data_IF_939552225952
#
_entry.id   IF_939552225952
#
_cell.length_a   1.000
_cell.length_b   1.000
_cell.length_c   1.000
_cell.angle_alpha   90.00
_cell.angle_beta   90.00
_cell.angle_gamma   90.00
#
_symmetry.space_group_name_H-M   'P 1'
#
loop_
_entity.id
_entity.type
_entity.pdbx_description
1 polymer ?
#
# COMPACT_ATOMS: atom_id res chain seq x y z
N UNK A 1 -16.21 -6.64 44.54
CA UNK A 1 -14.54 -6.08 44.41
C UNK A 1 -13.60 -6.88 43.26
N UNK A 2 -13.94 -7.46 42.50
CA UNK A 2 -13.73 -8.10 41.40
C UNK A 2 -14.57 -7.54 40.25
N UNK A 3 -15.50 -7.29 40.38
CA UNK A 3 -16.34 -6.17 38.73
C UNK A 3 -15.66 -5.22 39.02
N UNK A 4 -15.14 -4.25 40.13
CA UNK A 4 -14.90 -3.01 40.07
C UNK A 4 -13.26 -2.83 39.76
N UNK A 5 -12.32 -3.57 39.49
CA UNK A 5 -11.03 -3.81 39.68
C UNK A 5 -11.50 -3.94 38.32
N UNK A 6 -12.13 -4.99 37.43
CA UNK A 6 -12.50 -5.17 36.19
C UNK A 6 -12.78 -3.98 35.05
N UNK A 7 -13.78 -3.20 35.72
CA UNK A 7 -14.15 -1.73 35.28
C UNK A 7 -13.18 -0.57 35.39
N UNK A 8 -12.13 -0.83 36.48
CA UNK A 8 -10.84 -0.26 36.41
C UNK A 8 -10.21 0.04 35.23
N UNK A 9 -9.63 -1.74 35.21
CA UNK A 9 -8.30 -2.02 34.25
C UNK A 9 -9.23 -1.49 32.64
N UNK A 10 -10.89 -1.62 32.64
CA UNK A 10 -11.02 -1.28 31.06
C UNK A 10 -11.40 -0.22 30.53
N UNK A 11 -10.86 0.98 31.59
CA UNK A 11 -10.87 2.73 31.40
C UNK A 11 -9.69 3.00 30.95
N UNK A 12 -9.06 2.24 31.15
CA UNK A 12 -7.49 2.23 31.22
C UNK A 12 -6.72 2.00 29.69
N UNK A 13 -7.10 1.63 28.99
CA UNK A 13 -6.66 1.20 27.65
C UNK A 13 -7.11 2.19 26.77
N UNK A 14 -8.26 3.35 27.08
CA UNK A 14 -8.32 4.08 26.29
C UNK A 14 -7.87 5.79 26.30
N UNK A 15 -7.51 5.66 27.98
CA UNK A 15 -6.74 6.83 28.59
C UNK A 15 -5.32 6.49 28.31
N UNK A 16 -5.12 5.40 28.18
CA UNK A 16 -3.49 4.96 27.82
C UNK A 16 -3.48 4.98 26.17
N UNK A 17 -4.13 4.83 25.28
CA UNK A 17 -4.44 5.20 23.62
C UNK A 17 -4.03 6.51 23.48
N UNK A 18 -4.39 7.44 24.25
CA UNK A 18 -5.07 9.38 24.19
C UNK A 18 -4.04 9.90 25.88
N UNK A 19 -2.96 9.34 25.90
CA UNK A 19 -2.13 9.90 26.66
C UNK A 19 -1.53 11.00 25.44
N UNK A 20 -1.02 12.17 25.89
CA UNK A 20 -0.59 13.38 25.13
C UNK A 20 0.67 13.28 24.25
N UNK A 21 1.58 12.74 24.99
CA UNK A 21 2.72 12.25 24.59
C UNK A 21 3.06 11.17 23.73
N UNK A 22 1.95 10.42 23.73
CA UNK A 22 1.44 8.58 22.84
C UNK A 22 1.30 9.55 21.48
N UNK A 23 0.63 10.38 21.67
CA UNK A 23 -0.25 10.99 20.67
C UNK A 23 1.13 11.90 19.37
N UNK A 24 1.76 13.00 20.47
CA UNK A 24 2.91 13.22 19.75
C UNK A 24 3.80 12.56 18.97
N UNK A 25 4.10 11.82 20.10
CA UNK A 25 4.89 10.08 19.39
C UNK A 25 3.88 9.36 17.85
N UNK A 26 2.93 8.93 17.51
CA UNK A 26 2.11 8.39 16.88
C UNK A 26 2.19 9.25 15.38
N UNK A 27 2.02 10.73 15.86
CA UNK A 27 1.49 11.84 14.81
C UNK A 27 3.41 11.62 13.69
N UNK A 28 4.56 11.75 14.76
CA UNK A 28 5.63 12.03 14.38
C UNK A 28 6.08 11.02 13.61
N UNK A 29 6.07 9.23 14.13
CA UNK A 29 6.82 8.25 14.04
C UNK A 29 6.32 7.55 12.89
N UNK A 30 4.31 7.76 12.59
CA UNK A 30 3.60 6.98 11.63
C UNK A 30 2.84 7.93 11.01
N UNK A 31 2.09 8.48 11.68
CA UNK A 31 0.96 9.12 10.80
C UNK A 31 1.11 10.48 10.14
N UNK A 32 2.08 11.64 10.29
CA UNK A 32 2.48 12.18 9.09
C UNK A 32 3.02 11.65 8.19
N UNK A 33 3.63 10.51 8.53
CA UNK A 33 4.42 10.08 7.29
C UNK A 33 3.60 8.75 6.68
N UNK A 34 2.95 8.95 6.76
CA UNK A 34 1.43 7.88 6.25
C UNK A 34 0.80 8.94 5.33
N UNK A 35 0.34 9.93 6.12
CA UNK A 35 -0.51 10.97 5.46
C UNK A 35 0.09 11.48 3.92
N UNK A 36 1.13 11.84 4.23
CA UNK A 36 2.10 12.70 3.27
C UNK A 36 2.67 11.13 1.93
N UNK A 37 2.22 9.83 2.07
CA UNK A 37 2.38 9.28 1.07
C UNK A 37 1.27 8.73 0.49
N UNK A 38 0.16 9.50 1.25
CA UNK A 38 -1.76 9.70 0.40
C UNK A 38 -1.62 9.75 -0.76
N UNK A 39 -2.40 9.31 -2.11
CA UNK A 39 -2.51 9.65 -3.53
C UNK A 39 -2.36 11.18 -3.56
N UNK A 40 -3.29 11.86 -2.46
CA UNK A 40 -2.92 13.27 -2.80
C UNK A 40 -2.58 13.77 -1.91
N UNK A 41 -1.71 14.26 -2.04
CA UNK A 41 -0.41 15.18 -0.89
C UNK A 41 -0.90 16.26 -0.69
N UNK A 42 -0.67 16.61 1.06
CA UNK A 42 -0.95 18.21 1.29
C UNK A 42 0.36 19.09 1.18
N UNK A 43 0.47 20.11 -0.28
CA UNK A 43 1.31 20.73 -0.41
C UNK A 43 1.66 21.50 0.85
N UNK A 44 1.28 21.80 2.06
CA UNK A 44 1.83 22.60 3.23
C UNK A 44 2.75 21.21 4.35
N UNK A 45 2.65 19.73 3.78
CA UNK A 45 3.02 18.53 4.67
C UNK A 45 2.89 18.61 6.28
N UNK A 46 1.20 19.46 6.27
CA UNK A 46 0.94 19.36 7.94
C UNK A 46 1.59 20.11 8.47
N UNK A 47 2.56 21.17 7.98
CA UNK A 47 3.28 21.90 8.79
C UNK A 47 2.84 23.03 10.02
N UNK A 48 1.37 23.06 9.77
CA UNK A 48 0.26 23.84 10.90
C UNK A 48 0.11 22.53 12.25
N UNK A 49 -0.05 21.51 11.71
CA UNK A 49 -0.60 20.32 13.08
C UNK A 49 0.63 20.32 13.38
N UNK A 50 1.99 20.03 12.96
CA UNK A 50 3.24 19.51 12.77
C UNK A 50 3.58 20.22 14.09
N UNK A 51 3.84 21.78 13.78
CA UNK A 51 4.78 22.97 14.79
C UNK A 51 3.86 23.52 15.80
N UNK A 52 2.55 22.73 16.28
CA UNK A 52 1.14 22.67 17.49
C UNK A 52 0.91 21.37 17.91
N UNK A 53 1.84 20.20 17.10
CA UNK A 53 1.33 19.17 17.82
C UNK A 53 0.89 18.50 19.35
N UNK A 54 1.77 19.44 20.05
CA UNK A 54 1.03 19.30 21.78
C UNK A 54 -0.04 19.85 21.74
N UNK A 55 -0.60 21.51 21.68
CA UNK A 55 -1.67 21.88 21.92
C UNK A 55 -2.93 20.91 21.36
N UNK A 56 -2.42 20.46 19.94
CA UNK A 56 -3.29 19.31 19.35
C UNK A 56 -3.90 18.22 19.96
N UNK A 57 -2.40 17.42 20.49
CA UNK A 57 -2.61 16.18 21.37
C UNK A 57 -3.30 16.55 22.66
N UNK A 58 -3.93 17.47 22.98
CA UNK A 58 -3.91 17.64 24.38
C UNK A 58 -5.67 18.19 23.64
N UNK A 59 -5.73 18.71 22.95
CA UNK A 59 -7.55 19.10 22.56
C UNK A 59 -8.11 17.81 22.01
N UNK A 60 -7.31 17.05 21.12
CA UNK A 60 -7.89 15.30 20.98
C UNK A 60 -8.01 14.70 21.83
N UNK A 61 -6.91 14.64 23.05
CA UNK A 61 -7.18 13.88 24.13
C UNK A 61 -8.33 14.02 25.08
N UNK A 62 -8.46 15.56 25.10
CA UNK A 62 -9.47 15.80 25.89
C UNK A 62 -11.09 15.72 25.59
N UNK A 63 -11.05 15.92 24.35
CA UNK A 63 -12.35 15.26 23.38
C UNK A 63 -12.97 14.23 23.16
N UNK A 64 -11.93 12.90 23.13
CA UNK A 64 -11.62 11.60 22.86
C UNK A 64 -12.31 11.51 24.42
N UNK A 65 -11.78 12.05 25.29
CA UNK A 65 -11.68 11.13 26.51
C UNK A 65 -13.20 11.88 27.33
N UNK A 66 -13.68 13.06 27.36
CA UNK A 66 -14.82 13.46 27.37
C UNK A 66 -15.73 13.28 26.48
N UNK A 67 -16.28 12.13 25.52
CA UNK A 67 -16.96 11.81 24.97
C UNK A 67 -17.47 12.68 23.63
N UNK A 68 -16.76 13.45 23.41
CA UNK A 68 -16.79 14.84 22.71
C UNK A 68 -16.82 14.47 21.31
N UNK A 69 -15.75 13.64 21.57
CA UNK A 69 -15.23 13.51 19.98
C UNK A 69 -16.11 12.85 18.85
N UNK A 70 -16.21 13.51 17.58
CA UNK A 70 -17.14 13.39 16.42
C UNK A 70 -15.76 13.07 14.99
N UNK A 71 -15.65 11.70 14.31
CA UNK A 71 -14.87 11.77 13.64
C UNK A 71 -15.72 13.20 12.20
N UNK A 72 -15.09 13.63 11.19
CA UNK A 72 -15.57 14.14 9.97
C UNK A 72 -15.68 12.79 9.04
N UNK A 73 -16.25 12.85 8.05
CA UNK A 73 -16.89 12.58 6.97
C UNK A 73 -15.70 12.29 5.97
N UNK A 74 -14.48 11.92 5.81
CA UNK A 74 -13.64 11.80 4.55
C UNK A 74 -13.97 12.06 3.37
N UNK A 75 -13.21 12.80 2.91
CA UNK A 75 -13.14 12.94 1.03
C UNK A 75 -12.84 12.09 0.05
N UNK A 76 -13.74 11.39 -0.49
CA UNK A 76 -13.26 9.77 -1.06
C UNK A 76 -12.70 10.65 -2.74
N UNK A 77 -11.23 10.14 -2.68
CA UNK A 77 -10.80 10.19 -4.23
C UNK A 77 -11.04 9.41 -4.90
N UNK A 78 -10.81 9.45 -6.37
CA UNK A 78 -11.13 8.27 -7.65
C UNK A 78 -9.59 8.24 -7.65
N UNK A 79 -9.20 6.62 -8.28
CA UNK A 79 -7.70 6.15 -8.31
C UNK A 79 -8.40 5.15 -9.65
N UNK A 80 -8.27 4.93 -10.99
CA UNK A 80 -8.29 4.26 -11.86
C UNK A 80 -8.10 3.04 -11.61
N UNK A 81 -8.31 1.82 -11.57
CA UNK A 81 -7.85 0.24 -11.39
C UNK A 81 -7.60 -0.08 -12.71
N UNK A 82 -8.16 -0.40 -13.66
CA UNK A 82 -8.63 -1.16 -15.00
C UNK A 82 -9.53 0.11 -16.00
N UNK A 83 -9.59 0.22 -16.83
CA UNK A 83 -10.77 0.39 -18.21
C UNK A 83 -11.96 1.19 -17.51
N UNK A 84 -11.45 2.23 -16.76
CA UNK A 84 -11.90 3.37 -16.10
C UNK A 84 -13.05 3.22 -14.52
N UNK A 85 -12.73 1.60 -14.18
CA UNK A 85 -13.46 1.17 -12.91
C UNK A 85 -12.31 1.61 -11.68
N UNK A 86 -12.79 2.86 -11.09
CA UNK A 86 -12.26 3.25 -9.77
C UNK A 86 -12.14 2.58 -8.59
N UNK A 87 -10.83 2.87 -8.04
CA UNK A 87 -10.80 2.84 -6.41
C UNK A 87 -11.38 4.01 -5.57
N UNK A 88 -12.28 3.93 -4.77
CA UNK A 88 -12.71 4.76 -3.86
C UNK A 88 -11.66 4.84 -2.83
N UNK A 89 -10.72 6.15 -2.46
CA UNK A 89 -9.89 5.66 -1.45
C UNK A 89 -10.33 7.57 -0.39
N UNK A 90 -10.58 7.42 0.44
CA UNK A 90 -10.81 8.27 1.47
C UNK A 90 -9.67 9.30 2.38
N UNK A 91 -9.48 9.89 1.97
CA UNK A 91 -8.39 10.99 2.54
C UNK A 91 -9.37 11.56 3.75
N UNK A 92 -8.89 10.88 5.23
CA UNK A 92 -9.06 11.56 6.52
C UNK A 92 -8.40 12.61 6.66
N UNK A 93 -9.28 13.32 7.58
CA UNK A 93 -8.86 14.69 8.26
C UNK A 93 -7.24 14.23 9.19
N UNK A 94 -6.57 14.99 9.58
CA UNK A 94 -5.33 14.29 9.91
C UNK A 94 -5.46 14.10 11.72
N UNK A 95 -6.32 14.49 12.06
CA UNK A 95 -7.20 13.82 13.74
C UNK A 95 -8.17 12.86 13.61
N UNK A 96 -8.52 12.80 12.78
CA UNK A 96 -9.30 11.02 12.34
C UNK A 96 -8.38 9.81 12.36
N UNK A 97 -7.22 10.47 11.63
CA UNK A 97 -5.89 9.38 11.20
C UNK A 97 -5.64 8.83 12.21
N UNK A 98 -4.76 9.74 12.98
CA UNK A 98 -4.35 10.22 14.42
C UNK A 98 -5.18 9.42 15.54
N UNK A 99 -6.36 9.78 15.27
CA UNK A 99 -7.23 9.33 16.61
C UNK A 99 -6.73 7.70 16.32
N UNK A 100 -7.41 6.92 14.72
CA UNK A 100 -7.49 5.92 14.35
C UNK A 100 -5.92 4.56 14.92
N UNK A 101 -5.08 5.59 14.40
CA UNK A 101 -3.71 5.14 14.59
C UNK A 101 -3.23 4.96 15.76
N UNK A 102 -3.69 5.39 16.90
CA UNK A 102 -3.34 5.68 18.60
C UNK A 102 -4.33 4.54 19.43
N UNK A 103 -4.97 3.84 19.01
CA UNK A 103 -6.29 2.64 18.98
C UNK A 103 -5.20 1.77 18.31
N UNK A 104 -5.34 1.56 17.62
CA UNK A 104 -3.84 0.35 16.38
C UNK A 104 -2.98 0.19 17.44
N UNK A 105 -2.34 0.99 17.64
CA UNK A 105 -0.85 1.07 18.50
C UNK A 105 -0.77 0.14 19.77
N UNK A 106 -2.38 0.47 20.25
CA UNK A 106 -2.75 -0.37 21.70
C UNK A 106 -2.95 -2.03 21.76
N UNK A 107 -3.59 -2.18 20.23
CA UNK A 107 -3.91 -3.26 19.56
C UNK A 107 -2.68 -4.39 19.65
N UNK A 108 -1.68 -3.86 18.30
CA UNK A 108 -0.41 -4.16 18.35
C UNK A 108 0.02 -5.07 18.66
N UNK A 109 0.44 -5.26 20.46
CA UNK A 109 1.23 -5.95 21.24
C UNK A 109 0.48 -7.67 21.23
N UNK A 110 -0.71 -7.37 21.31
CA UNK A 110 -1.53 -8.48 21.61
C UNK A 110 -1.64 -9.51 20.17
N UNK A 111 -2.02 -8.55 19.26
CA UNK A 111 -2.04 -8.87 17.52
C UNK A 111 -1.29 -9.41 17.18
N UNK A 112 0.21 -9.29 17.50
CA UNK A 112 1.28 -9.62 17.41
C UNK A 112 1.86 -11.16 17.81
N UNK A 113 1.07 -11.20 19.55
CA UNK A 113 1.21 -12.54 19.90
C UNK A 113 0.21 -13.51 19.61
N UNK A 114 -0.76 -13.10 19.02
CA UNK A 114 -2.14 -13.92 18.12
C UNK A 114 -1.63 -14.35 16.68
N UNK A 115 -0.56 -13.73 15.97
CA UNK A 115 -0.27 -13.91 15.12
C UNK A 115 -0.09 -15.75 14.48
N UNK A 116 -0.62 -16.40 14.29
CA UNK A 116 -0.49 -17.65 13.96
C UNK A 116 0.43 -18.18 13.36
N UNK A 117 0.76 -17.67 11.92
CA UNK A 117 2.15 -17.88 11.19
C UNK A 117 3.34 -16.67 11.04
N UNK A 118 4.18 -17.29 10.84
CA UNK A 118 5.36 -15.97 10.37
C UNK A 118 5.97 -16.24 9.06
N UNK A 119 4.89 -16.68 7.89
CA UNK A 119 4.83 -16.53 6.94
C UNK A 119 3.71 -15.56 5.92
N UNK A 120 3.16 -15.41 7.07
CA UNK A 120 1.97 -14.39 6.80
C UNK A 120 2.71 -12.52 7.39
N UNK A 121 3.52 -12.09 6.09
CA UNK A 121 3.60 -10.58 6.13
C UNK A 121 3.05 -9.20 6.31
N UNK A 122 3.18 -8.32 7.41
CA UNK A 122 2.84 -7.39 7.73
C UNK A 122 3.93 -6.28 7.57
N UNK A 123 3.99 -5.18 6.84
CA UNK A 123 4.69 -4.33 6.69
C UNK A 123 4.19 -3.07 7.46
N UNK A 124 5.30 -2.62 8.10
CA UNK A 124 4.81 -1.58 9.28
C UNK A 124 5.70 0.06 8.35
N UNK A 125 4.78 1.23 8.76
CA UNK A 125 5.74 2.40 8.07
C UNK A 125 6.45 2.84 9.26
N UNK A 126 7.82 3.00 8.90
CA UNK A 126 8.56 2.63 10.04
C UNK A 126 9.45 3.91 9.69
N UNK A 127 9.73 4.19 11.35
CA UNK A 127 11.28 5.46 12.13
C UNK A 127 12.41 4.82 11.62
N UNK A 128 13.41 5.72 10.82
CA UNK A 128 15.00 5.23 11.34
C UNK A 128 15.48 5.52 12.92
N UNK A 129 15.67 4.06 13.27
CA UNK A 129 16.23 3.83 14.47
C UNK A 129 15.83 2.83 14.95
N UNK A 130 14.29 2.05 14.70
CA UNK A 130 14.05 0.99 15.51
C UNK A 130 14.26 -0.02 14.46
N UNK A 131 15.76 -0.09 14.04
CA UNK A 131 15.94 -1.38 12.84
C UNK A 131 16.81 -2.54 13.98
N UNK A 132 16.81 -2.12 15.41
CA UNK A 132 17.91 -3.07 15.79
C UNK A 132 17.39 -4.17 15.90
N UNK A 133 15.77 -4.63 15.85
CA UNK A 133 15.53 -6.78 15.84
C UNK A 133 14.80 -7.03 15.13
N UNK A 134 15.64 -7.80 14.46
CA UNK A 134 14.57 -8.12 13.31
C UNK A 134 13.79 -9.71 13.69
N UNK A 135 13.04 -9.62 14.34
CA UNK A 135 11.77 -10.78 14.91
C UNK A 135 10.72 -11.25 14.30
N UNK A 136 11.14 -12.15 13.46
CA UNK A 136 9.69 -12.89 12.52
C UNK A 136 9.55 -11.39 11.15
N UNK A 137 8.07 -11.86 10.69
CA UNK A 137 7.45 -10.95 9.67
C UNK A 137 6.72 -10.09 9.92
N UNK A 138 6.37 -9.58 11.06
CA UNK A 138 5.29 -8.91 11.72
C UNK A 138 6.09 -7.31 12.07
N UNK A 139 5.57 -6.33 11.49
CA UNK A 139 5.42 -4.68 11.76
C UNK A 139 7.09 -4.45 10.98
N UNK A 140 7.56 -4.96 10.38
CA UNK A 140 8.97 -4.40 9.55
C UNK A 140 8.78 -3.49 8.47
N UNK A 141 9.78 -2.83 8.39
CA UNK A 141 9.55 -2.08 6.87
C UNK A 141 9.46 -3.22 5.42
N UNK A 142 8.66 -2.34 4.98
CA UNK A 142 8.57 -3.32 3.24
C UNK A 142 9.87 -3.80 2.85
N UNK A 143 10.66 -3.22 2.76
CA UNK A 143 12.04 -2.80 2.10
C UNK A 143 12.85 -4.05 2.70
N UNK A 144 12.79 -4.02 4.20
CA UNK A 144 13.41 -5.62 5.16
C UNK A 144 12.59 -6.61 4.49
N UNK A 145 11.41 -6.68 4.71
CA UNK A 145 10.30 -7.80 4.39
C UNK A 145 9.99 -8.51 2.77
N UNK A 146 9.78 -7.91 1.96
CA UNK A 146 9.82 -8.03 0.89
C UNK A 146 10.58 -8.44 0.16
N UNK A 147 12.18 -8.52 0.32
CA UNK A 147 13.48 -9.41 -0.15
C UNK A 147 13.01 -11.33 0.70
N UNK A 148 12.51 -11.00 1.67
CA UNK A 148 12.51 -12.44 2.41
C UNK A 148 11.08 -12.90 2.04
N UNK A 149 10.33 -12.17 1.49
CA UNK A 149 8.92 -12.48 0.73
C UNK A 149 9.49 -13.17 -0.65
N UNK A 150 10.16 -12.45 -1.70
CA UNK A 150 10.34 -13.13 -2.78
C UNK A 150 11.65 -14.01 -2.96
N UNK A 151 12.32 -14.26 -1.85
CA UNK A 151 13.10 -15.90 -1.92
C UNK A 151 12.33 -16.80 -1.44
N UNK A 152 11.07 -16.61 -0.56
CA UNK A 152 10.29 -17.89 -0.49
C UNK A 152 9.66 -18.29 -1.67
N UNK A 153 8.55 -17.56 -2.44
CA UNK A 153 8.72 -17.50 -3.40
C UNK A 153 9.22 -18.22 -4.46
N UNK A 154 10.68 -18.07 -4.56
CA UNK A 154 11.53 -18.78 -5.41
C UNK A 154 12.39 -19.93 -5.05
N UNK A 155 12.00 -20.08 -3.26
CA UNK A 155 12.22 -21.63 -2.88
C UNK A 155 10.99 -22.46 -3.64
N UNK A 156 9.87 -22.18 -3.48
CA UNK A 156 9.03 -22.84 -4.21
C UNK A 156 8.77 -23.39 -5.84
N UNK A 157 9.13 -22.40 -6.17
CA UNK A 157 9.53 -22.99 -7.67
C UNK A 157 10.74 -23.93 -8.22
N UNK A 158 11.88 -24.24 -6.96
CA UNK A 158 12.65 -25.12 -6.77
C UNK A 158 12.37 -26.64 -6.07
N UNK A 159 11.72 -26.48 -5.22
CA UNK A 159 11.22 -27.42 -4.14
C UNK A 159 9.83 -28.24 -4.46
N UNK A 160 9.33 -27.48 -5.13
CA UNK A 160 7.84 -27.99 -5.37
C UNK A 160 7.20 -28.27 -6.86
N UNK A 161 6.28 -29.02 -7.20
CA UNK A 161 6.09 -29.44 -8.68
C UNK A 161 5.48 -28.40 -9.30
N UNK A 162 4.52 -27.74 -8.40
CA UNK A 162 3.36 -26.55 -8.70
C UNK A 162 3.47 -25.85 -7.65
N UNK A 163 3.26 -24.04 -7.94
CA UNK A 163 3.37 -23.08 -6.81
C UNK A 163 1.55 -22.79 -7.38
N UNK A 164 0.37 -22.56 -6.14
CA UNK A 164 -0.62 -22.02 -5.92
C UNK A 164 -0.25 -20.52 -6.14
N UNK A 165 -0.82 -19.53 -6.53
CA UNK A 165 -0.86 -18.22 -6.53
C UNK A 165 -2.72 -17.79 -6.68
N UNK A 166 -2.78 -17.30 -5.72
CA UNK A 166 -4.44 -16.36 -5.52
C UNK A 166 -4.40 -15.09 -4.85
N UNK A 167 -5.29 -14.56 -4.79
CA UNK A 167 -5.75 -13.21 -4.12
C UNK A 167 -7.32 -13.24 -3.76
N UNK A 168 -7.41 -12.24 -2.62
CA UNK A 168 -8.72 -11.86 -2.30
C UNK A 168 -9.74 -10.98 -2.55
N UNK A 169 -10.68 -11.45 -3.41
CA UNK A 169 -11.38 -10.55 -3.99
C UNK A 169 -11.83 -9.21 -3.03
N UNK A 170 -11.81 -7.96 -3.64
CA UNK A 170 -11.85 -6.55 -3.14
C UNK A 170 -11.53 -6.41 -2.03
N UNK A 171 -10.28 -7.16 -1.39
CA UNK A 171 -10.76 -7.73 0.29
C UNK A 171 -10.49 -6.61 1.09
N UNK A 172 -10.15 -5.12 1.29
CA UNK A 172 -10.75 -4.32 2.11
C UNK A 172 -11.82 -3.68 2.28
N UNK A 173 -12.23 -3.54 1.04
CA UNK A 173 -13.94 -3.25 0.46
C UNK A 173 -14.66 -4.12 0.98
N UNK A 174 -14.29 -5.20 1.40
CA UNK A 174 -15.65 -6.62 1.62
C UNK A 174 -15.47 -7.06 3.41
N UNK A 175 -14.31 -6.75 3.95
CA UNK A 175 -14.33 -6.63 5.28
C UNK A 175 -15.50 -6.48 6.54
N UNK A 176 -16.17 -7.66 6.33
CA UNK A 176 -17.48 -7.00 7.59
C UNK A 176 -17.00 -6.25 9.10
N UNK A 177 -16.95 -5.47 9.34
CA UNK A 177 -16.58 -5.20 10.77
C UNK A 177 -17.11 -5.34 11.64
N UNK A 178 -18.30 -5.82 11.96
CA UNK A 178 -18.64 -7.04 12.40
C UNK A 178 -18.02 -8.37 13.20
N UNK A 179 -17.68 -8.56 12.44
CA UNK A 179 -16.79 -10.30 11.85
C UNK A 179 -15.15 -9.54 12.22
N UNK A 180 -14.87 -8.38 11.70
CA UNK A 180 -13.43 -7.64 12.61
C UNK A 180 -13.30 -7.46 14.13
N UNK A 181 -14.51 -7.16 13.97
CA UNK A 181 -14.97 -6.89 16.02
C UNK A 181 -14.66 -8.10 16.66
N UNK A 182 -15.51 -9.40 15.92
CA UNK A 182 -15.17 -10.62 16.92
C UNK A 182 -13.58 -10.82 16.72
N UNK A 183 -13.09 -11.14 15.53
CA UNK A 183 -11.58 -11.43 15.77
C UNK A 183 -10.64 -10.61 16.28
N UNK A 184 -10.46 -9.23 16.45
CA UNK A 184 -10.00 -8.67 17.30
C UNK A 184 -10.34 -9.16 18.58
N UNK A 185 -11.32 -9.14 19.58
CA UNK A 185 -12.12 -9.73 20.12
C UNK A 185 -11.70 -11.18 20.87
N UNK A 186 -11.50 -11.62 20.17
CA UNK A 186 -10.77 -13.12 20.59
C UNK A 186 -9.10 -13.07 20.34
N UNK A 187 -8.47 -12.16 19.48
CA UNK A 187 -6.82 -12.08 20.02
C UNK A 187 -5.90 -11.41 21.03
N UNK A 188 -7.46 -10.90 21.80
CA UNK A 188 -6.40 -10.39 23.22
C UNK A 188 -8.03 -9.70 23.98
N UNK A 189 -7.40 -9.26 25.40
CA UNK A 189 -8.01 -8.68 25.99
C UNK A 189 -8.36 -7.23 26.22
N UNK A 190 -9.29 -6.69 24.92
CA UNK A 190 -9.38 -5.30 24.78
C UNK A 190 -10.65 -4.73 25.21
N UNK A 191 -10.46 -3.51 26.28
CA UNK A 191 -11.88 -3.12 26.69
C UNK A 191 -13.41 -2.42 25.68
N UNK A 192 -14.69 -2.62 26.00
CA UNK A 192 -15.62 -2.06 24.99
C UNK A 192 -15.02 -0.46 24.99
N UNK A 193 -15.00 0.41 25.45
CA UNK A 193 -14.93 1.42 25.40
C UNK A 193 -13.59 1.51 24.36
N UNK A 194 -12.51 0.86 24.21
CA UNK A 194 -11.66 1.18 23.06
C UNK A 194 -12.31 0.37 21.33
N UNK A 195 -12.85 -0.55 21.91
CA UNK A 195 -13.41 -1.18 20.24
C UNK A 195 -14.50 -0.42 19.74
N UNK A 196 -15.76 0.09 20.81
CA UNK A 196 -16.40 0.72 20.49
C UNK A 196 -16.19 2.67 19.62
N UNK A 197 -14.99 2.76 20.52
CA UNK A 197 -14.34 4.12 19.16
C UNK A 197 -13.89 3.49 18.23
N UNK A 198 -12.90 2.43 18.44
CA UNK A 198 -12.25 1.80 16.80
C UNK A 198 -13.55 1.88 15.67
N UNK A 199 -14.33 0.83 16.48
CA UNK A 199 -15.36 0.83 15.15
C UNK A 199 -16.30 2.12 14.84
N UNK A 200 -16.86 3.01 15.63
CA UNK A 200 -17.46 4.02 15.34
C UNK A 200 -16.37 5.17 14.51
N UNK A 201 -14.89 5.02 14.49
CA UNK A 201 -14.26 5.86 13.59
C UNK A 201 -13.96 4.60 12.20
N UNK A 202 -14.02 3.84 11.89
CA UNK A 202 -13.77 2.86 10.61
C UNK A 202 -15.32 2.96 10.77
N UNK A 203 -16.50 2.76 11.02
CA UNK A 203 -17.57 3.75 9.87
C UNK A 203 -17.74 4.67 9.86
N UNK A 204 -17.11 5.77 10.17
CA UNK A 204 -17.28 6.93 9.63
C UNK A 204 -16.04 7.17 8.38
N UNK A 205 -15.07 6.16 8.53
CA UNK A 205 -14.29 6.47 7.32
C UNK A 205 -14.70 5.45 5.97
N UNK A 206 -16.22 4.47 5.99
CA UNK A 206 -16.18 3.44 4.99
C UNK A 206 -17.56 4.22 4.42
N UNK A 207 -17.00 3.94 2.68
CA UNK A 207 -17.95 4.84 1.95
C UNK A 207 -19.29 4.26 2.11
N UNK A 208 -20.09 5.04 1.82
CA UNK A 208 -21.82 5.32 1.85
C UNK A 208 -22.65 5.75 0.83
N UNK A 209 -23.19 5.36 0.05
CA UNK A 209 -24.45 6.47 -0.14
C UNK A 209 -25.11 7.03 0.62
N UNK A 210 -25.36 8.29 0.02
CA UNK A 210 -25.83 9.38 1.09
C UNK A 210 -27.36 9.04 2.33
N UNK A 211 -28.48 7.98 1.03
CA UNK A 211 -29.49 7.50 1.86
C UNK A 211 -29.04 6.10 2.75
N UNK A 212 -28.02 5.72 2.43
CA UNK A 212 -27.58 5.00 3.94
C UNK A 212 -27.22 5.28 5.13
N UNK A 213 -27.54 4.97 6.34
CA UNK A 213 -26.85 5.95 7.80
C UNK A 213 -25.76 5.32 7.81
N UNK A 214 -25.45 3.50 7.58
CA UNK A 214 -24.41 2.95 7.59
C UNK A 214 -23.82 1.98 6.85
N UNK A 215 -22.33 1.47 6.54
CA UNK A 215 -22.15 0.41 5.58
C UNK A 215 -22.02 -0.81 6.40
N UNK A 216 -21.37 -1.09 7.70
CA UNK A 216 -20.69 -2.28 7.95
C UNK A 216 -19.81 -3.07 7.44
N UNK A 217 -19.41 -2.76 6.64
CA UNK A 217 -18.44 -3.33 5.91
C UNK A 217 -17.52 -2.32 4.99
N UNK A 218 -16.63 -2.71 4.87
CA UNK A 218 -15.38 -2.35 4.29
C UNK A 218 -13.89 -1.46 5.60
N UNK A 219 -12.98 -1.42 5.03
CA UNK A 219 -12.05 -0.75 5.79
C UNK A 219 -11.18 0.17 4.77
N UNK A 220 -10.98 1.60 5.59
CA UNK A 220 -10.40 2.62 4.61
C UNK A 220 -8.77 2.14 4.42
N UNK A 221 -8.68 2.48 2.53
CA UNK A 221 -7.78 2.15 1.81
C UNK A 221 -6.97 3.38 1.92
N UNK A 222 -6.34 3.35 3.21
CA UNK A 222 -5.36 4.61 3.21
C UNK A 222 -3.76 3.86 3.34
N UNK A 223 -2.83 5.24 3.17
CA UNK A 223 -1.90 4.57 3.32
C UNK A 223 -0.76 5.06 4.54
N UNK A 224 -1.83 4.33 5.97
CA UNK A 224 -0.36 3.78 6.86
C UNK A 224 -1.11 2.84 8.07
N UNK A 225 -1.03 2.61 9.09
CA UNK A 225 -0.63 1.17 9.18
C UNK A 225 -2.02 0.76 10.08
N UNK A 226 -2.89 1.26 10.79
CA UNK A 226 -4.08 1.18 11.40
C UNK A 226 -4.71 0.11 10.23
N UNK A 227 -5.39 0.77 9.09
CA UNK A 227 -5.98 -0.60 8.60
C UNK A 227 -5.34 -1.56 7.85
N UNK A 228 -4.15 -1.46 7.81
CA UNK A 228 -3.50 -2.61 7.30
C UNK A 228 -3.25 -3.53 8.05
N UNK A 229 -3.01 -3.44 9.53
CA UNK A 229 -2.95 -4.05 10.50
C UNK A 229 -4.09 -4.87 11.32
N UNK A 230 -5.36 -3.98 10.64
CA UNK A 230 -6.63 -4.64 11.20
C UNK A 230 -6.79 -5.60 9.95
N UNK A 231 -6.73 -5.65 8.69
CA UNK A 231 -6.70 -5.96 7.78
C UNK A 231 -6.07 -7.43 7.84
N UNK A 232 -4.34 -7.24 8.11
CA UNK A 232 -3.78 -8.36 8.66
C UNK A 232 -4.34 -9.18 9.53
N UNK A 233 -4.60 -8.91 10.55
CA UNK A 233 -5.35 -9.57 11.76
C UNK A 233 -7.05 -9.96 11.31
N UNK A 234 -7.34 -9.63 10.43
CA UNK A 234 -9.11 -10.33 10.19
C UNK A 234 -8.73 -11.60 9.66
N UNK A 235 -7.41 -11.68 8.79
CA UNK A 235 -7.05 -13.23 8.25
C UNK A 235 -6.18 -14.26 8.77
N UNK A 236 -6.12 -14.06 10.18
CA UNK A 236 -5.53 -15.10 10.93
C UNK A 236 -6.05 -16.62 10.75
N UNK A 237 -7.28 -16.69 10.77
CA UNK A 237 -7.86 -17.89 10.73
C UNK A 237 -7.77 -18.54 9.06
N UNK A 238 -7.41 -17.67 8.16
CA UNK A 238 -6.97 -18.22 6.90
C UNK A 238 -5.64 -18.65 7.11
N UNK A 239 -4.26 -18.11 7.77
CA UNK A 239 -3.26 -18.20 8.24
C UNK A 239 -3.10 -19.59 9.07
N UNK A 240 -3.95 -19.69 9.81
CA UNK A 240 -3.82 -21.66 10.49
C UNK A 240 -4.53 -22.19 9.80
N UNK A 241 -5.21 -21.85 8.37
CA UNK A 241 -6.03 -22.95 7.78
C UNK A 241 -4.42 -22.95 6.85
N UNK A 242 -3.84 -22.09 6.02
CA UNK A 242 -2.77 -22.30 5.38
C UNK A 242 -1.41 -22.64 6.37
N UNK A 243 -1.04 -22.83 7.58
CA UNK A 243 -0.01 -23.27 8.12
C UNK A 243 0.04 -24.98 7.91
N UNK A 244 -1.48 -25.11 8.30
CA UNK A 244 -1.98 -26.52 8.13
C UNK A 244 -2.11 -27.13 7.44
N UNK A 245 -2.50 -26.92 6.37
CA UNK A 245 -2.71 -27.51 4.80
C UNK A 245 -1.51 -27.54 4.11
N UNK A 246 -0.39 -26.95 4.28
CA UNK A 246 0.95 -26.39 3.79
C UNK A 246 2.52 -26.95 4.64
N UNK A 247 2.06 -27.08 5.80
CA UNK A 247 3.01 -27.13 6.58
C UNK A 247 4.27 -26.32 6.54
N UNK A 248 3.36 -24.79 6.59
CA UNK A 248 4.55 -23.40 6.51
C UNK A 248 4.90 -23.37 5.01
N UNK A 249 4.44 -24.11 4.17
CA UNK A 249 5.12 -23.57 2.94
C UNK A 249 4.34 -22.81 1.83
N UNK A 250 3.88 -21.75 2.52
CA UNK A 250 3.13 -20.54 2.07
C UNK A 250 3.64 -19.06 2.65
N UNK A 251 3.71 -18.35 1.75
CA UNK A 251 3.58 -16.87 1.75
C UNK A 251 2.39 -15.97 1.50
N UNK A 252 2.28 -15.14 2.81
CA UNK A 252 0.60 -14.04 2.34
C UNK A 252 1.33 -12.84 2.57
N UNK A 253 1.09 -11.85 1.52
CA UNK A 253 1.70 -10.51 1.55
C UNK A 253 -0.10 -9.80 1.60
N UNK A 254 -0.45 -9.24 2.95
CA UNK A 254 -2.19 -9.11 2.68
C UNK A 254 -3.04 -9.95 2.16
N UNK A 255 -3.74 -9.26 1.24
CA UNK A 255 -4.45 -10.26 0.39
C UNK A 255 -3.83 -11.17 -0.77
N UNK A 256 -2.54 -11.08 -1.34
CA UNK A 256 -1.43 -12.16 -2.49
C UNK A 256 -1.38 -13.38 -1.32
N UNK A 257 -1.80 -14.19 -1.62
CA UNK A 257 -1.34 -15.50 -1.51
C UNK A 257 -0.47 -16.63 -2.39
N UNK A 258 0.63 -17.22 -1.76
CA UNK A 258 0.97 -18.01 -2.75
C UNK A 258 1.88 -19.19 -1.94
N UNK A 259 1.39 -20.24 -2.68
CA UNK A 259 2.25 -21.86 -1.40
C UNK A 259 2.46 -22.63 -2.63
N UNK A 260 3.31 -23.47 -2.63
CA UNK A 260 4.22 -24.82 -2.82
C UNK A 260 2.60 -25.53 -2.92
N UNK A 261 3.07 -26.81 -3.65
CA UNK A 261 2.64 -28.15 -3.49
C UNK A 261 2.67 -28.90 -4.49
N UNK A 262 2.67 -30.53 -4.49
CA UNK A 262 3.01 -31.46 -5.17
C UNK A 262 2.13 -31.75 -6.18
N UNK A 263 1.30 -31.54 -6.08
CA UNK A 263 0.40 -32.47 -7.17
C UNK A 263 -1.18 -30.92 -7.33
N UNK A 264 -1.07 -30.98 -8.70
CA UNK A 264 -2.52 -30.00 -9.64
C UNK A 264 -3.84 -30.31 -8.03
N UNK A 265 -3.84 -31.46 -7.79
CA UNK A 265 -5.12 -32.17 -6.93
C UNK A 265 -4.69 -31.49 -5.32
N UNK A 266 -3.59 -31.77 -4.89
CA UNK A 266 -3.17 -30.84 -3.54
C UNK A 266 -3.63 -29.40 -3.80
N UNK A 267 -3.29 -28.73 -4.94
CA UNK A 267 -3.44 -27.34 -5.18
C UNK A 267 -5.10 -26.75 -5.52
N UNK A 268 -5.63 -27.80 -5.92
CA UNK A 268 -7.08 -27.65 -6.17
C UNK A 268 -7.64 -27.92 -4.48
N UNK A 269 -7.23 -28.68 -3.72
CA UNK A 269 -7.61 -28.96 -2.46
C UNK A 269 -7.42 -27.60 -1.52
N UNK A 270 -6.44 -27.14 -1.59
CA UNK A 270 -5.76 -25.71 -0.79
C UNK A 270 -7.38 -24.39 -1.20
N UNK A 271 -7.01 -24.91 -2.52
CA UNK A 271 -7.91 -22.93 -2.89
C UNK A 271 -9.29 -23.27 -3.06
N UNK A 272 -9.88 -24.78 -2.31
CA UNK A 272 -10.90 -24.87 -2.21
C UNK A 272 -11.06 -24.92 -0.25
N UNK A 273 -10.66 -25.19 0.11
CA UNK A 273 -10.22 -24.96 1.73
C UNK A 273 -10.14 -23.73 2.21
N UNK A 274 -9.29 -22.57 1.10
CA UNK A 274 -9.09 -21.67 1.44
C UNK A 274 -10.52 -20.76 1.52
N UNK A 275 -11.19 -20.80 0.24
CA UNK A 275 -12.82 -20.09 -0.13
C UNK A 275 -13.61 -20.51 0.93
N UNK A 276 -13.49 -21.98 1.24
CA UNK A 276 -14.84 -22.08 2.32
C UNK A 276 -14.13 -21.33 3.89
N UNK A 277 -13.04 -21.12 3.92
CA UNK A 277 -12.90 -20.66 5.30
C UNK A 277 -12.71 -18.87 5.27
N UNK A 278 -12.88 -18.15 3.98
CA UNK A 278 -12.99 -17.28 3.52
C UNK A 278 -14.38 -16.71 3.42
N UNK A 279 -14.67 -17.68 2.75
CA UNK A 279 -16.95 -17.66 2.74
C UNK A 279 -16.96 -17.78 4.78
N UNK A 280 -16.55 -18.19 5.43
CA UNK A 280 -17.42 -18.12 6.33
C UNK A 280 -16.59 -16.85 7.33
N UNK A 281 -15.95 -16.37 6.93
CA UNK A 281 -15.74 -14.64 7.26
C UNK A 281 -16.23 -13.40 6.37
N UNK A 282 -17.12 -13.98 5.36
CA UNK A 282 -17.89 -13.19 3.84
C UNK A 282 -16.79 -13.03 3.24
N UNK A 283 -15.90 -13.27 2.54
CA UNK A 283 -14.67 -13.12 1.85
C UNK A 283 -14.76 -14.25 0.79
N UNK A 284 -14.06 -13.66 -0.56
CA UNK A 284 -13.98 -14.79 -1.50
C UNK A 284 -12.67 -14.76 -1.81
N UNK A 285 -11.96 -15.86 -2.84
CA UNK A 285 -11.01 -15.99 -3.51
C UNK A 285 -11.33 -15.32 -4.74
N UNK A 286 -10.64 -14.23 -5.53
CA UNK A 286 -10.68 -14.16 -6.95
C UNK A 286 -10.11 -15.07 -7.89
N UNK A 287 -11.01 -15.96 -8.28
CA UNK A 287 -10.97 -16.88 -9.26
C UNK A 287 -10.50 -16.03 -10.40
N UNK A 288 -10.38 -15.03 -10.77
CA UNK A 288 -9.78 -14.42 -12.51
C UNK A 288 -8.40 -14.55 -12.06
N UNK A 289 -7.60 -14.76 -10.92
CA UNK A 289 -6.26 -14.76 -10.02
C UNK A 289 -5.61 -15.61 -9.40
N UNK A 290 -6.84 -16.93 -9.18
CA UNK A 290 -6.36 -18.18 -8.85
C UNK A 290 -5.74 -18.74 -9.50
N UNK A 291 -4.40 -19.13 -9.23
CA UNK A 291 -3.80 -20.01 -10.65
C UNK A 291 -2.92 -21.35 -10.02
N UNK A 292 -3.03 -22.31 -10.45
CA UNK A 292 -2.25 -23.84 -10.05
C UNK A 292 -0.83 -23.68 -11.04
N UNK A 293 0.15 -23.20 -11.08
CA UNK A 293 1.18 -23.02 -11.98
C UNK A 293 2.10 -24.04 -12.07
N UNK A 294 2.44 -24.73 -12.89
CA UNK A 294 4.16 -25.61 -13.07
C UNK A 294 5.00 -24.74 -12.41
N UNK A 295 5.84 -25.11 -11.74
CA UNK A 295 6.99 -24.69 -11.43
C UNK A 295 7.86 -23.58 -12.56
N UNK A 296 8.02 -24.37 -13.72
CA UNK A 296 8.49 -23.75 -14.86
C UNK A 296 7.42 -22.37 -15.55
N UNK A 297 6.42 -22.36 -15.40
CA UNK A 297 5.45 -21.14 -15.27
C UNK A 297 5.65 -20.51 -14.50
N UNK A 298 5.59 -20.81 -12.98
CA UNK A 298 5.76 -20.00 -11.92
C UNK A 298 6.53 -19.21 -12.01
N UNK A 299 8.07 -19.40 -12.54
CA UNK A 299 9.47 -19.01 -12.38
C UNK A 299 9.04 -17.63 -13.76
N UNK A 300 7.91 -17.81 -14.92
CA UNK A 300 7.65 -16.80 -16.05
C UNK A 300 6.90 -16.28 -15.25
N UNK A 301 5.89 -16.39 -14.38
CA UNK A 301 4.97 -15.25 -13.52
C UNK A 301 5.70 -14.58 -13.10
N UNK A 302 6.27 -14.98 -11.92
CA UNK A 302 6.69 -14.15 -10.89
C UNK A 302 8.01 -12.92 -11.65
N UNK A 303 8.44 -13.64 -12.87
CA UNK A 303 9.97 -12.50 -13.81
C UNK A 303 11.08 -13.07 -12.77
N UNK A 304 11.28 -14.25 -11.71
CA UNK A 304 12.01 -14.56 -10.71
C UNK A 304 13.61 -13.98 -11.63
N UNK A 305 14.26 -14.47 -12.62
CA UNK A 305 14.96 -14.28 -13.78
C UNK A 305 15.60 -12.66 -13.39
N UNK A 306 14.52 -11.88 -14.15
CA UNK A 306 14.33 -10.32 -14.31
C UNK A 306 14.46 -10.03 -13.39
N UNK A 307 13.49 -10.23 -11.81
CA UNK A 307 13.85 -9.66 -10.98
C UNK A 307 15.41 -9.71 -10.45
N UNK A 308 15.68 -10.93 -10.26
CA UNK A 308 17.07 -11.11 -9.38
C UNK A 308 18.18 -10.08 -10.67
N UNK A 309 18.38 -10.24 -11.83
CA UNK A 309 19.41 -9.37 -12.43
C UNK A 309 18.97 -7.87 -12.16
N UNK A 310 17.76 -7.49 -12.16
CA UNK A 310 17.49 -6.11 -11.54
C UNK A 310 17.58 -5.53 -10.28
N UNK A 311 17.98 -6.33 -9.13
CA UNK A 311 18.34 -6.36 -7.39
C UNK A 311 19.93 -6.29 -7.97
N UNK A 312 20.41 -6.99 -8.42
CA UNK A 312 21.68 -6.62 -8.94
C UNK A 312 22.31 -5.43 -9.65
N UNK A 313 21.12 -5.03 -10.62
CA UNK A 313 21.66 -3.97 -11.49
C UNK A 313 21.31 -2.70 -9.94
N UNK A 314 20.66 -2.99 -9.54
CA UNK A 314 19.87 -1.57 -8.30
C UNK A 314 20.66 -1.36 -7.71
N UNK A 315 21.18 -2.44 -7.06
CA UNK A 315 22.36 -2.47 -5.69
C UNK A 315 23.55 -2.29 -6.30
N UNK A 316 24.41 -2.74 -7.83
CA UNK A 316 25.37 -1.47 -8.29
C UNK A 316 25.09 -0.03 -8.04
N UNK A 317 24.02 0.47 -8.76
CA UNK A 317 23.66 2.04 -8.80
C UNK A 317 23.71 2.47 -7.37
N UNK A 318 22.96 1.80 -6.41
CA UNK A 318 22.96 2.84 -5.02
C UNK A 318 24.18 2.03 -4.30
N UNK A 319 25.38 1.90 -4.82
CA UNK A 319 26.68 1.31 -4.05
C UNK A 319 28.00 1.60 -4.74
N UNK A 320 27.48 1.78 -5.90
CA UNK A 320 28.87 1.87 -7.20
C UNK A 320 29.05 3.42 -6.93
N UNK A 321 30.83 3.72 -7.21
CA UNK A 321 31.45 4.52 -7.02
C UNK A 321 31.34 5.88 -7.53
N UNK A 322 30.15 5.97 -8.17
CA UNK A 322 29.49 7.45 -8.92
C UNK A 322 30.44 7.66 -10.28
N UNK A 323 31.42 7.06 -10.93
CA UNK A 323 32.34 7.21 -11.81
C UNK A 323 31.50 7.26 -12.95
N UNK A 324 32.15 7.81 -13.90
CA UNK A 324 31.28 8.15 -15.34
C UNK A 324 31.15 7.17 -15.88
N UNK A 325 32.79 5.53 -15.93
CA UNK A 325 32.55 4.68 -16.80
C UNK A 325 31.33 3.59 -16.10
N UNK A 326 31.62 3.52 -14.72
CA UNK A 326 30.62 2.75 -13.79
C UNK A 326 29.46 3.08 -14.43
N UNK A 327 28.67 4.59 -14.56
CA UNK A 327 27.21 4.88 -14.76
C UNK A 327 27.06 4.31 -16.42
N UNK A 328 27.82 4.38 -17.22
CA UNK A 328 27.85 4.04 -18.44
C UNK A 328 27.69 3.03 -18.78
N UNK A 329 28.80 1.77 -17.86
CA UNK A 329 28.16 0.49 -17.84
C UNK A 329 26.98 0.33 -18.07
N UNK A 330 26.16 0.74 -16.57
CA UNK A 330 25.32 0.46 -15.55
C UNK A 330 24.27 0.79 -16.73
N UNK A 331 24.24 1.97 -17.57
CA UNK A 331 22.97 2.39 -18.44
C UNK A 331 23.14 1.40 -19.49
N UNK A 332 24.10 0.98 -19.99
CA UNK A 332 23.75 -0.01 -21.17
C UNK A 332 23.73 -1.76 -20.86
N UNK A 333 23.95 -1.47 -19.23
CA UNK A 333 23.01 -3.21 -18.73
C UNK A 333 22.08 -3.08 -18.99
N UNK A 334 21.27 -2.23 -18.17
CA UNK A 334 20.20 -1.76 -18.10
C UNK A 334 19.11 -1.70 -19.19
N UNK A 335 19.55 -0.96 -20.36
CA UNK A 335 19.24 -0.74 -21.68
C UNK A 335 18.97 -2.23 -22.77
N UNK A 336 20.16 -3.24 -22.31
CA UNK A 336 19.87 -4.61 -23.16
C UNK A 336 19.25 -5.33 -22.49
N UNK A 337 19.16 -5.46 -21.12
CA UNK A 337 18.13 -5.89 -19.94
C UNK A 337 16.61 -5.33 -21.11
N UNK A 338 16.25 -4.17 -20.53
CA UNK A 338 15.51 -4.03 -20.94
C UNK A 338 14.60 -4.22 -22.36
N UNK A 339 15.31 -4.07 -23.76
CA UNK A 339 14.98 -4.55 -24.80
C UNK A 339 14.88 -5.78 -24.72
N UNK A 340 15.76 -6.88 -23.90
CA UNK A 340 14.90 -8.67 -24.15
C UNK A 340 13.96 -8.54 -22.65
N UNK A 341 13.47 -7.90 -22.27
CA UNK A 341 12.05 -7.34 -21.05
C UNK A 341 10.92 -7.34 -22.35
N UNK A 342 11.07 -5.79 -23.08
CA UNK A 342 10.23 -5.61 -23.63
C UNK A 342 9.49 -6.49 -25.11
N UNK A 343 10.52 -7.54 -25.36
CA UNK A 343 9.82 -8.42 -26.20
C UNK A 343 8.66 -9.29 -25.74
N UNK A 344 8.97 -10.14 -24.69
CA UNK A 344 8.67 -10.85 -24.19
C UNK A 344 6.82 -10.69 -23.26
N UNK A 345 6.20 -11.58 -23.55
CA UNK A 345 4.53 -11.72 -23.53
C UNK A 345 4.54 -10.65 -22.12
N UNK A 346 3.41 -9.83 -21.79
CA UNK A 346 2.90 -9.48 -20.56
C UNK A 346 2.45 -10.47 -19.62
N UNK A 347 2.83 -11.34 -19.02
CA UNK A 347 2.30 -12.32 -18.58
C UNK A 347 2.70 -12.22 -16.50
N UNK A 348 1.74 -12.49 -15.94
CA UNK A 348 2.08 -12.45 -14.28
C UNK A 348 2.25 -11.30 -13.90
N UNK A 349 3.60 -11.10 -13.05
CA UNK A 349 3.37 -9.90 -12.79
C UNK A 349 4.45 -8.84 -13.24
N UNK A 350 4.39 -8.85 -14.96
CA UNK A 350 4.90 -8.03 -15.82
C UNK A 350 4.79 -6.53 -15.63
N UNK A 351 3.86 -5.73 -15.13
CA UNK A 351 3.95 -4.56 -14.29
C UNK A 351 4.81 -3.99 -13.21
N UNK A 352 4.90 -4.68 -12.30
CA UNK A 352 5.57 -4.89 -11.00
C UNK A 352 7.29 -5.19 -11.29
N UNK A 353 7.73 -5.60 -12.41
CA UNK A 353 8.95 -5.32 -12.92
C UNK A 353 8.88 -4.28 -13.93
N UNK A 354 8.29 -3.72 -14.55
CA UNK A 354 8.02 -2.62 -15.82
C UNK A 354 7.96 -0.87 -14.70
N UNK A 355 7.50 -1.18 -13.60
CA UNK A 355 7.72 -0.17 -12.58
C UNK A 355 9.01 -0.48 -11.85
N UNK A 356 9.40 -1.18 -11.84
CA UNK A 356 11.27 -1.31 -11.32
C UNK A 356 12.11 -0.58 -12.70
N UNK A 357 11.67 -0.86 -13.80
CA UNK A 357 12.72 -0.23 -14.84
C UNK A 357 12.22 1.07 -14.69
N UNK A 358 11.24 1.98 -14.77
CA UNK A 358 10.42 2.88 -14.69
C UNK A 358 11.27 3.57 -13.26
N UNK A 359 11.50 3.02 -12.33
CA UNK A 359 12.50 3.43 -11.17
C UNK A 359 14.02 3.38 -11.38
N UNK A 360 14.77 2.49 -12.43
CA UNK A 360 16.03 2.54 -12.13
C UNK A 360 16.33 3.00 -13.69
N UNK A 361 16.02 3.50 -14.26
CA UNK A 361 15.99 4.60 -15.50
C UNK A 361 16.01 6.08 -15.10
N UNK A 362 14.99 5.93 -14.06
CA UNK A 362 14.55 7.60 -13.60
C UNK A 362 16.23 7.63 -12.67
N UNK A 363 16.45 6.98 -11.88
CA UNK A 363 17.80 6.67 -11.13
C UNK A 363 19.27 7.04 -11.47
N UNK A 364 19.30 6.54 -12.86
CA UNK A 364 20.27 7.36 -13.87
C UNK A 364 19.95 7.81 -14.44
N UNK A 365 18.88 8.72 -14.33
CA UNK A 365 18.73 9.69 -15.48
C UNK A 365 18.43 9.46 -17.36
N UNK A 366 17.88 8.06 -17.46
CA UNK A 366 17.73 7.69 -18.94
C UNK A 366 16.76 8.02 -19.37
N UNK A 367 16.53 8.27 -20.43
CA UNK A 367 14.66 8.42 -21.31
C UNK A 367 14.34 7.85 -22.30
N UNK A 368 14.98 6.17 -22.32
CA UNK A 368 15.20 5.44 -23.32
C UNK A 368 13.53 4.65 -23.20
N UNK A 369 12.82 5.02 -22.13
CA UNK A 369 11.21 4.78 -21.81
C UNK A 369 10.32 6.02 -22.39
N UNK A 370 10.57 7.08 -22.54
CA UNK A 370 9.91 8.43 -23.19
C UNK A 370 8.90 7.73 -24.13
N UNK A 371 9.17 6.93 -25.07
CA UNK A 371 8.50 6.43 -25.79
C UNK A 371 7.30 5.60 -25.78
N UNK A 372 7.30 5.62 -24.41
CA UNK A 372 5.96 4.42 -23.88
C UNK A 372 5.46 5.08 -22.95
N UNK A 373 5.55 6.36 -22.40
CA UNK A 373 4.65 7.41 -21.70
C UNK A 373 3.61 7.74 -22.48
N UNK A 374 3.42 7.74 -23.38
CA UNK A 374 2.19 8.14 -24.06
C UNK A 374 0.57 6.99 -24.30
N UNK A 375 1.22 5.99 -24.92
CA UNK A 375 0.56 4.61 -24.16
C UNK A 375 0.42 4.24 -22.95
N UNK A 376 1.33 4.01 -21.98
CA UNK A 376 1.04 3.76 -20.87
C UNK A 376 0.13 5.03 -19.78
N UNK A 377 0.42 5.98 -20.55
CA UNK A 377 -0.38 7.09 -19.41
C UNK A 377 -1.90 6.83 -19.50
N UNK A 378 -2.26 6.50 -21.29
CA UNK A 378 -3.65 6.41 -21.22
C UNK A 378 -4.01 4.81 -21.41
N UNK A 379 -3.28 3.67 -21.52
CA UNK A 379 -3.91 2.40 -21.24
C UNK A 379 -3.44 1.44 -20.00
N UNK A 380 -2.61 2.43 -19.10
CA UNK A 380 -1.98 1.30 -18.27
C UNK A 380 -2.35 2.16 -16.81
N UNK A 381 -3.08 2.84 -15.93
CA UNK A 381 -3.55 3.02 -14.81
C UNK A 381 -2.25 2.67 -13.76
N UNK A 382 -1.86 1.30 -13.75
CA UNK A 382 -1.28 0.89 -12.92
C UNK A 382 -0.14 1.69 -12.58
N UNK A 383 0.28 2.08 -13.75
CA UNK A 383 1.64 1.98 -13.87
C UNK A 383 2.09 3.70 -14.49
N UNK A 384 1.13 4.54 -13.90
CA UNK A 384 1.29 5.99 -14.08
C UNK A 384 1.77 6.60 -12.80
N UNK A 385 1.89 6.20 -11.65
CA UNK A 385 2.48 7.19 -10.88
C UNK A 385 3.99 6.53 -10.91
N UNK A 386 4.39 5.41 -11.49
CA UNK A 386 5.50 5.27 -11.66
C UNK A 386 6.09 5.84 -12.85
N UNK A 387 5.40 5.74 -13.78
CA UNK A 387 5.78 7.04 -15.00
C UNK A 387 5.59 8.42 -14.57
N UNK A 388 5.04 8.65 -13.95
CA UNK A 388 5.26 10.68 -13.43
C UNK A 388 6.38 10.72 -12.27
N UNK A 389 6.88 9.73 -11.60
CA UNK A 389 8.15 9.83 -10.56
C UNK A 389 9.36 9.77 -11.44
N UNK A 390 9.24 8.91 -12.77
CA UNK A 390 10.32 8.75 -13.94
C UNK A 390 10.59 9.81 -14.72
N UNK A 391 9.40 10.73 -14.92
CA UNK A 391 9.31 11.86 -15.64
C UNK A 391 9.86 13.40 -14.48
N UNK A 392 9.67 13.54 -13.17
CA UNK A 392 10.21 14.12 -12.26
C UNK A 392 11.78 13.88 -12.63
N UNK A 393 12.37 12.87 -11.73
CA UNK A 393 13.21 11.97 -12.16
C UNK A 393 14.44 12.62 -13.19
N UNK A 394 13.73 12.93 -14.52
CA UNK A 394 14.18 13.25 -15.57
C UNK A 394 14.28 14.56 -15.73
N UNK A 395 13.91 15.09 -15.31
CA UNK A 395 13.27 17.01 -15.47
C UNK A 395 12.82 17.50 -16.51
N UNK A 396 12.48 18.55 -16.12
CA UNK A 396 11.53 19.38 -17.24
C UNK A 396 12.40 19.60 -18.83
N UNK A 397 11.49 19.11 -20.00
CA UNK A 397 11.67 19.52 -21.37
C UNK A 397 10.05 19.88 -21.70
N UNK A 398 9.81 20.59 -23.15
CA UNK A 398 9.11 20.85 -24.30
C UNK A 398 8.69 19.42 -24.20
N UNK A 399 9.28 18.40 -24.42
CA UNK A 399 8.56 16.99 -25.04
C UNK A 399 8.10 16.71 -23.84
N UNK A 400 8.69 16.47 -22.85
CA UNK A 400 7.73 15.48 -21.50
C UNK A 400 6.84 16.57 -20.85
N UNK A 401 6.75 18.10 -21.14
CA UNK A 401 5.26 18.86 -20.85
C UNK A 401 4.44 18.54 -22.28
N UNK A 402 4.92 18.30 -23.22
CA UNK A 402 3.52 17.61 -24.51
C UNK A 402 3.42 16.35 -23.85
N UNK A 403 3.76 15.80 -23.67
CA UNK A 403 3.55 14.18 -22.75
C UNK A 403 2.40 14.41 -21.72
N UNK A 404 2.65 14.99 -20.93
CA UNK A 404 1.97 15.37 -19.61
C UNK A 404 0.57 16.14 -20.06
N UNK A 405 0.07 17.46 -20.85
CA UNK A 405 -0.37 17.83 -21.76
C UNK A 405 -1.78 17.43 -22.15
N UNK A 406 -0.59 16.15 -23.17
CA UNK A 406 -1.29 15.30 -23.50
C UNK A 406 -2.28 14.45 -23.05
N UNK A 407 -2.46 13.82 -22.42
CA UNK A 407 -2.53 12.84 -21.10
C UNK A 407 -3.54 13.47 -20.46
N UNK A 408 -3.28 15.11 -20.15
CA UNK A 408 -4.91 15.76 -19.24
C UNK A 408 -5.87 16.00 -20.14
N UNK A 409 -5.33 16.52 -21.42
CA UNK A 409 -6.35 17.26 -22.43
C UNK A 409 -6.94 16.09 -23.48
N UNK A 410 -6.49 14.60 -23.33
CA UNK A 410 -6.81 13.58 -24.13
C UNK A 410 -8.53 12.95 -24.03
N UNK A 411 -8.66 12.93 -22.54
CA UNK A 411 -9.86 12.39 -21.75
C UNK A 411 -9.50 10.92 -21.26
N UNK A 412 -7.73 10.79 -21.33
CA UNK A 412 -7.11 9.83 -20.52
C UNK A 412 -7.02 10.06 -19.17
N UNK A 413 -7.54 11.08 -19.04
CA UNK A 413 -6.94 11.56 -17.42
C UNK A 413 -8.57 11.77 -16.78
N UNK A 414 -8.86 10.66 -16.00
CA UNK A 414 -10.62 10.39 -15.58
C UNK A 414 -10.73 10.59 -14.08
N UNK A 415 -9.41 10.32 -13.44
CA UNK A 415 -9.40 9.84 -12.41
C UNK A 415 -8.50 11.39 -11.53
N UNK A 416 -9.56 11.65 -10.09
CA UNK A 416 -8.64 11.92 -9.24
C UNK A 416 -6.77 12.03 -9.04
N UNK A 417 -6.67 10.96 -8.82
CA UNK A 417 -5.25 10.68 -8.32
C UNK A 417 -4.57 10.99 -9.35
N UNK A 418 -4.79 10.17 -10.52
CA UNK A 418 -4.05 11.08 -12.15
C UNK A 418 -3.67 12.24 -12.60
N UNK A 419 -4.59 12.84 -12.00
CA UNK A 419 -5.16 14.36 -12.52
C UNK A 419 -4.08 15.06 -11.47
N UNK A 420 -3.97 14.57 -10.34
CA UNK A 420 -3.52 15.46 -8.94
C UNK A 420 -1.57 14.70 -9.31
N UNK A 421 -1.21 13.89 -9.75
CA UNK A 421 0.17 13.39 -10.22
C UNK A 421 0.52 13.86 -11.58
N UNK A 422 -0.34 14.09 -12.18
CA UNK A 422 0.36 14.68 -13.57
C UNK A 422 0.46 16.33 -13.11
N UNK A 423 -0.26 17.09 -12.47
CA UNK A 423 -0.05 18.29 -11.86
C UNK A 423 1.22 18.51 -11.00
N UNK A 424 1.16 17.77 -10.50
CA UNK A 424 2.21 17.39 -9.13
C UNK A 424 4.02 17.12 -9.89
N UNK A 425 3.81 16.21 -11.29
CA UNK A 425 5.14 16.58 -11.96
C UNK A 425 5.37 17.50 -12.15
N UNK A 426 4.13 18.66 -12.65
CA UNK A 426 4.60 20.02 -13.75
C UNK A 426 5.37 20.89 -12.66
N UNK A 427 4.46 20.87 -11.24
CA UNK A 427 5.08 21.59 -10.34
C UNK A 427 6.41 21.31 -9.73
N UNK A 428 6.71 20.18 -9.64
CA UNK A 428 7.85 19.82 -8.85
C UNK A 428 8.98 20.00 -9.85
N UNK A 429 8.95 20.36 -11.16
CA UNK A 429 9.75 20.62 -11.88
C UNK A 429 10.92 22.18 -11.95
N UNK A 430 11.83 22.04 -11.42
CA UNK A 430 12.70 23.37 -11.69
C UNK A 430 12.42 24.34 -12.86
N UNK A 431 11.80 25.39 -13.03
CA UNK A 431 11.23 26.03 -14.36
C UNK A 431 12.27 26.89 -14.23
N UNK A 432 12.35 27.38 -15.45
CA UNK A 432 13.20 28.24 -15.69
C UNK A 432 12.67 29.82 -15.67
N UNK A 433 12.86 30.70 -14.91
CA UNK A 433 12.03 32.23 -14.55
C UNK A 433 11.64 32.74 -16.08
N UNK A 434 12.12 31.79 -17.38
CA UNK A 434 11.79 33.44 -18.76
C UNK A 434 11.83 32.12 -19.54
N UNK A 435 11.31 32.24 -20.76
CA UNK A 435 11.40 30.96 -22.17
C UNK A 435 9.98 30.52 -22.55
N UNK A 436 10.29 30.00 -23.51
CA UNK A 436 9.25 28.85 -24.18
C UNK A 436 8.62 28.19 -23.15
N UNK A 437 9.74 27.28 -22.30
CA UNK A 437 9.42 26.33 -21.64
C UNK A 437 8.18 27.33 -20.55
N UNK A 438 7.92 28.24 -19.76
CA UNK A 438 7.36 28.72 -18.94
C UNK A 438 6.34 29.53 -19.47
N UNK A 439 6.38 29.84 -21.48
CA UNK A 439 4.98 29.91 -22.06
C UNK A 439 4.02 29.16 -22.21
N UNK A 440 5.27 27.68 -22.06
CA UNK A 440 4.18 26.36 -22.72
C UNK A 440 3.36 26.42 -21.03
N UNK A 441 3.77 26.34 -20.07
CA UNK A 441 3.43 25.90 -18.45
C UNK A 441 1.81 26.84 -18.36
N UNK A 442 2.35 28.21 -18.93
CA UNK A 442 1.03 29.09 -18.67
C UNK A 442 0.03 28.85 -19.37
N UNK A 443 -0.14 28.15 -20.57
CA UNK A 443 -0.94 27.78 -21.55
C UNK A 443 -1.42 27.33 -21.61
N UNK A 444 -0.72 25.71 -21.04
CA UNK A 444 -0.97 24.53 -20.27
C UNK A 444 -2.32 24.89 -18.97
N UNK A 445 -1.45 25.53 -18.24
CA UNK A 445 -2.31 26.02 -16.96
C UNK A 445 -3.63 26.67 -17.17
N UNK A 446 -3.63 27.26 -18.14
CA UNK A 446 -4.87 27.88 -18.93
C UNK A 446 -6.07 27.16 -19.57
N UNK A 447 -5.13 26.18 -20.26
CA UNK A 447 -6.26 24.91 -21.18
C UNK A 447 -6.83 24.07 -19.97
N UNK A 448 -5.79 23.77 -18.86
CA UNK A 448 -6.80 22.80 -17.47
C UNK A 448 -7.58 23.62 -16.86
N UNK A 449 -7.19 24.75 -16.64
CA UNK A 449 -8.49 25.46 -15.91
C UNK A 449 -9.89 25.92 -16.47
N UNK A 450 -9.60 25.59 -18.03
CA UNK A 450 -10.81 25.43 -19.05
C UNK A 450 -12.13 24.41 -19.21
N UNK A 451 -10.89 23.54 -18.91
CA UNK A 451 -11.37 22.17 -18.91
C UNK A 451 -12.16 21.46 -17.49
N UNK A 452 -11.76 22.00 -16.03
CA UNK A 452 -12.24 21.97 -15.07
C UNK A 452 -13.69 22.68 -15.13
#
# INVERSE_FOLDING_TARGET
>A
MQDTQRTQSLSLDLEYAFQSQKIVKVWKDTVRNGLRKQPLEDLHDFLDIHRNIQPFADRLRKNVLDGHYKPSSPEFVHLEKRDGIPRRLPIPEPADALALQCIVEVLESELKKAQPSKNAYYSRTHTPGDVEQVDGTFAYPWWILWPQFQKRIWKFTNSYQYVVVTDIANYFDCIPLASLRNTLASCGKFSENLLNFLFYLLEAFSWRPYYMPHSGVGLPQINFDAPRLLAHAYLFKLDEELESATNGNFVRWMDDIDAGVNSREEGKRLLRNLDNVLSSQGLRLNTSKSKILSAQDAVAHFWIQENRALTIIESSIKHGSGSQPTQRKQKHLLKKRFRGFERKARIGQWDKVFKRYFSLFGMVKESCLEKHLPLILADSPSLRGSAFTYLIRLGISKKRIGVIEDFLLSGHCEDDVSLFEAIHCLITWETPATGQIVQQMIALARNIAKKI
#
